data_IF_978350138480
#
_entry.id   IF_978350138480
#
_cell.length_a   1.000
_cell.length_b   1.000
_cell.length_c   1.000
_cell.angle_alpha   90.00
_cell.angle_beta   90.00
_cell.angle_gamma   90.00
#
_symmetry.space_group_name_H-M   'P 1'
#
loop_
_entity.id
_entity.type
_entity.pdbx_description
1 polymer ?
#
# COMPACT_ATOMS: atom_id res chain seq x y z
N UNK A 1 -8.40 16.66 -12.84
CA UNK A 1 -7.75 16.13 -11.85
C UNK A 1 -7.83 14.41 -12.06
N UNK A 2 -7.01 13.63 -11.93
CA UNK A 2 -7.10 12.24 -12.30
C UNK A 2 -7.31 11.80 -10.75
N UNK A 3 -8.33 10.47 -10.81
CA UNK A 3 -8.92 10.21 -9.51
C UNK A 3 -7.82 8.86 -9.35
N UNK A 4 -7.56 8.91 -8.23
CA UNK A 4 -6.42 7.67 -7.38
C UNK A 4 -7.36 6.92 -6.67
N UNK A 5 -6.70 5.38 -7.02
CA UNK A 5 -7.33 5.03 -6.61
C UNK A 5 -6.59 3.97 -5.31
N UNK A 6 -7.30 3.64 -3.77
CA UNK A 6 -6.48 3.55 -2.64
C UNK A 6 -6.92 1.94 -3.21
N UNK A 7 -5.52 0.90 -2.77
CA UNK A 7 -5.16 -0.26 -3.28
C UNK A 7 -5.57 -0.83 -1.36
N UNK A 8 -6.78 -2.37 -2.07
CA UNK A 8 -7.23 -2.78 -0.87
C UNK A 8 -5.96 -4.16 -0.48
N UNK A 9 -5.89 -4.86 0.57
CA UNK A 9 -4.64 -6.02 0.36
C UNK A 9 -4.97 -7.30 -0.68
N UNK A 10 -5.93 -7.15 -1.35
CA UNK A 10 -6.63 -8.66 -2.38
C UNK A 10 -6.16 -7.80 -3.65
N UNK A 11 -5.71 -6.78 -4.00
CA UNK A 11 -5.65 -6.03 -5.50
C UNK A 11 -4.40 -6.19 -5.53
N UNK A 12 -4.34 -6.41 -6.89
CA UNK A 12 -3.24 -7.25 -7.74
C UNK A 12 -2.68 -6.10 -8.62
N UNK A 13 -1.76 -5.57 -8.61
CA UNK A 13 -0.58 -4.45 -9.33
C UNK A 13 0.35 -5.24 -10.46
N UNK A 14 0.39 -5.40 -11.48
CA UNK A 14 1.41 -5.54 -12.90
C UNK A 14 2.27 -4.80 -13.21
N UNK A 15 3.90 -5.16 -13.36
CA UNK A 15 4.91 -4.18 -13.21
C UNK A 15 6.48 -4.56 -13.31
N UNK A 16 7.48 -4.19 -14.44
CA UNK A 16 8.46 -4.90 -14.42
C UNK A 16 8.98 -5.43 -12.96
N UNK A 17 9.15 -7.15 -13.32
CA UNK A 17 10.03 -7.70 -12.24
C UNK A 17 11.04 -6.76 -11.31
N UNK A 18 11.48 -5.99 -12.11
CA UNK A 18 13.23 -5.21 -11.56
C UNK A 18 12.55 -4.23 -10.70
N UNK A 19 11.61 -3.81 -11.01
CA UNK A 19 10.73 -2.78 -10.47
C UNK A 19 9.89 -3.15 -9.64
N UNK A 20 9.34 -3.91 -9.17
CA UNK A 20 8.62 -4.75 -8.33
C UNK A 20 9.33 -5.12 -6.97
N UNK A 21 8.76 -4.62 -5.54
CA UNK A 21 9.11 -4.76 -4.10
C UNK A 21 9.25 -6.40 -4.09
N UNK A 22 8.09 -7.01 -4.81
CA UNK A 22 8.65 -8.70 -4.37
C UNK A 22 9.14 -9.58 -5.14
N UNK A 23 9.97 -8.39 -6.53
CA UNK A 23 10.54 -9.37 -7.35
C UNK A 23 9.87 -10.29 -8.25
N UNK A 24 8.68 -10.23 -8.53
CA UNK A 24 7.59 -10.72 -9.42
C UNK A 24 7.01 -9.92 -10.31
N UNK A 25 6.56 -10.33 -11.42
CA UNK A 25 5.65 -9.75 -12.61
C UNK A 25 4.29 -9.06 -11.85
N UNK A 26 3.79 -9.66 -11.23
CA UNK A 26 2.67 -9.59 -11.01
C UNK A 26 2.35 -9.92 -8.92
N UNK A 27 2.12 -9.13 -8.00
CA UNK A 27 1.69 -9.40 -6.69
C UNK A 27 0.69 -8.41 -6.32
N UNK A 28 -0.03 -9.44 -5.58
CA UNK A 28 -1.08 -9.13 -4.00
C UNK A 28 -0.02 -7.71 -3.47
N UNK A 29 -1.23 -6.62 -3.14
CA UNK A 29 -1.49 -5.57 -2.40
C UNK A 29 -0.27 -5.92 -0.83
N UNK A 30 -1.36 -6.82 -0.10
CA UNK A 30 -0.55 -7.55 0.49
C UNK A 30 0.84 -7.93 0.66
N UNK A 31 1.32 -9.01 -0.18
CA UNK A 31 2.85 -9.43 -0.26
C UNK A 31 3.88 -8.07 -0.47
N UNK A 32 3.38 -7.23 -0.84
CA UNK A 32 4.36 -5.45 -1.29
C UNK A 32 4.13 -5.07 0.06
N UNK A 33 3.07 -5.02 1.18
CA UNK A 33 3.25 -4.43 2.24
C UNK A 33 3.72 -5.27 3.25
N UNK A 34 3.97 -6.85 3.18
CA UNK A 34 4.81 -7.43 3.82
C UNK A 34 6.29 -7.66 3.37
N UNK A 35 6.78 -7.12 1.96
CA UNK A 35 7.76 -6.85 1.33
C UNK A 35 8.37 -5.64 2.11
N UNK A 36 7.74 -4.66 2.57
CA UNK A 36 8.04 -3.07 2.93
C UNK A 36 8.90 -3.43 4.52
N UNK A 37 7.33 -4.06 5.17
CA UNK A 37 7.97 -4.31 6.75
C UNK A 37 8.98 -5.40 6.85
N UNK A 38 9.33 -6.05 6.01
CA UNK A 38 10.54 -7.42 6.13
C UNK A 38 11.70 -5.98 6.17
N UNK A 39 11.32 -5.56 5.05
CA UNK A 39 12.99 -4.52 4.77
C UNK A 39 12.92 -3.29 6.32
N UNK A 40 11.69 -3.07 6.55
CA UNK A 40 11.84 -2.35 7.89
C UNK A 40 12.74 -2.61 9.09
N UNK A 41 13.86 -2.32 9.35
CA UNK A 41 14.73 -3.07 9.90
C UNK A 41 14.72 -3.25 11.29
N UNK A 42 15.27 -4.37 11.72
CA UNK A 42 15.16 -5.09 13.25
C UNK A 42 15.33 -4.11 14.65
N UNK A 43 15.84 -3.18 14.30
CA UNK A 43 15.95 -2.30 15.34
C UNK A 43 15.15 -1.37 15.34
N UNK A 44 14.17 -0.94 14.36
CA UNK A 44 12.72 -0.27 14.79
C UNK A 44 11.39 -1.62 15.39
N UNK A 45 11.47 -2.47 15.12
CA UNK A 45 10.70 -3.60 15.71
C UNK A 45 9.93 -3.50 16.96
N UNK A 46 11.37 -3.56 17.48
CA UNK A 46 11.06 -2.69 19.16
C UNK A 46 9.88 -1.80 19.23
N UNK A 47 10.52 -0.38 18.83
CA UNK A 47 10.20 0.74 18.81
C UNK A 47 8.26 0.33 18.05
N UNK A 48 7.96 -0.21 17.17
CA UNK A 48 7.30 -0.61 16.75
C UNK A 48 5.85 -1.57 17.50
N UNK A 49 6.19 -2.26 17.96
CA UNK A 49 5.57 -3.47 18.93
C UNK A 49 5.02 -3.39 19.76
N UNK A 50 6.10 -3.06 20.36
CA UNK A 50 5.96 -2.68 22.41
C UNK A 50 6.77 -1.44 22.74
N UNK A 51 6.94 -0.77 21.96
CA UNK A 51 7.77 0.34 22.59
C UNK A 51 8.72 0.53 23.37
N UNK A 52 9.69 1.80 23.23
CA UNK A 52 10.66 1.71 24.12
C UNK A 52 10.55 2.75 25.68
N UNK A 53 11.16 1.80 26.87
CA UNK A 53 10.70 2.48 27.91
C UNK A 53 11.56 4.07 28.12
N UNK A 54 10.78 5.14 28.39
CA UNK A 54 11.72 6.19 28.46
C UNK A 54 11.11 7.02 29.54
N UNK A 55 11.10 8.11 29.29
CA UNK A 55 10.85 9.59 30.32
C UNK A 55 10.37 10.89 29.26
N UNK A 56 9.55 11.53 29.23
CA UNK A 56 9.51 12.24 28.57
C UNK A 56 9.32 13.59 29.29
N UNK A 57 9.96 14.52 28.89
CA UNK A 57 9.65 16.15 29.42
C UNK A 57 8.67 17.05 28.61
N UNK A 58 7.74 17.15 28.91
CA UNK A 58 6.24 17.98 28.39
C UNK A 58 7.12 19.31 28.54
N UNK A 59 6.78 20.02 26.98
CA UNK A 59 7.13 21.62 27.29
C UNK A 59 5.80 22.49 27.81
N UNK A 60 4.83 21.99 28.15
CA UNK A 60 3.69 22.61 28.94
C UNK A 60 4.14 22.36 30.50
N UNK A 61 5.39 21.42 30.84
CA UNK A 61 6.01 21.82 31.98
C UNK A 61 5.38 20.71 32.90
N UNK A 62 5.46 20.42 34.28
CA UNK A 62 5.16 19.36 35.04
C UNK A 62 5.71 18.40 35.40
N UNK A 63 7.30 18.27 34.97
CA UNK A 63 8.46 17.21 35.14
C UNK A 63 8.52 16.16 34.50
N UNK A 64 9.43 15.30 34.79
CA UNK A 64 9.30 13.73 33.99
C UNK A 64 8.67 13.19 34.14
N UNK A 65 8.30 12.90 32.79
CA UNK A 65 7.13 11.49 32.94
C UNK A 65 7.63 10.13 32.44
N UNK A 66 7.49 9.11 33.45
CA UNK A 66 7.66 8.15 32.94
C UNK A 66 6.53 7.19 32.14
N UNK A 67 7.11 6.76 31.14
CA UNK A 67 6.30 6.38 30.24
C UNK A 67 7.15 5.19 28.83
N UNK A 68 6.20 5.14 28.12
CA UNK A 68 6.94 3.86 26.78
C UNK A 68 6.81 5.34 25.07
N UNK A 69 7.53 5.43 24.34
CA UNK A 69 7.52 5.89 22.99
C UNK A 69 7.24 4.52 21.97
N UNK A 70 6.28 4.67 21.09
CA UNK A 70 5.98 3.64 20.19
C UNK A 70 6.20 4.17 18.87
N UNK A 71 6.21 3.89 17.65
CA UNK A 71 6.12 4.56 16.24
C UNK A 71 5.07 3.40 15.93
N UNK A 72 4.30 3.93 14.73
CA UNK A 72 3.39 3.11 14.62
C UNK A 72 3.08 4.01 12.74
N UNK A 73 3.14 2.82 12.43
CA UNK A 73 3.98 2.82 10.66
C UNK A 73 2.52 1.94 10.13
N UNK A 74 1.69 3.11 9.03
CA UNK A 74 0.68 2.61 8.20
C UNK A 74 0.82 3.13 6.65
N UNK A 75 0.96 2.35 5.87
CA UNK A 75 0.86 2.33 4.72
C UNK A 75 0.01 2.01 3.94
N UNK A 76 -0.41 2.79 2.78
CA UNK A 76 -1.48 3.03 1.89
C UNK A 76 -1.04 3.13 0.76
N UNK A 77 -1.60 2.09 -0.45
CA UNK A 77 -1.10 2.20 -2.08
C UNK A 77 -2.11 3.09 -2.54
N UNK A 78 -1.28 3.45 -3.96
CA UNK A 78 -2.43 4.17 -4.32
C UNK A 78 -2.00 4.19 -5.96
N UNK A 79 -2.90 3.56 -6.43
CA UNK A 79 -2.79 3.57 -7.94
C UNK A 79 -3.44 4.77 -8.70
N UNK A 80 -2.87 5.21 -9.90
CA UNK A 80 -2.82 6.28 -10.59
C UNK A 80 -3.31 6.07 -12.18
N UNK A 81 -4.03 5.57 -12.67
CA UNK A 81 -4.49 5.18 -13.50
C UNK A 81 -4.55 6.46 -14.79
N UNK A 82 -3.66 6.35 -15.70
CA UNK A 82 -3.81 7.30 -17.08
C UNK A 82 -4.96 7.71 -17.41
N UNK A 83 -5.10 8.29 -17.78
CA UNK A 83 -6.77 9.15 -18.18
C UNK A 83 -6.91 7.94 -19.58
N UNK A 84 -7.76 7.98 -19.36
CA UNK A 84 -8.86 6.40 -20.35
C UNK A 84 -9.12 7.16 -21.48
N UNK A 85 -7.95 7.03 -22.50
CA UNK A 85 -8.46 6.77 -23.56
C UNK A 85 -9.27 5.74 -24.04
N UNK A 86 -10.22 5.41 -22.90
CA UNK A 86 -11.27 4.65 -23.23
C UNK A 86 -12.69 4.96 -23.44
N UNK A 87 -12.92 5.92 -24.64
CA UNK A 87 -14.54 5.28 -24.84
C UNK A 87 -14.98 4.03 -24.72
N UNK A 88 -16.42 3.78 -23.85
CA UNK A 88 -16.80 2.67 -23.56
C UNK A 88 -16.70 2.55 -25.23
N UNK A 89 -16.46 1.39 -25.83
CA UNK A 89 -16.67 0.66 -27.38
C UNK A 89 -17.65 -0.28 -26.62
N UNK A 90 -18.79 -0.11 -26.56
CA UNK A 90 -19.86 -0.74 -26.18
C UNK A 90 -19.46 -1.39 -27.37
N UNK A 91 -18.57 -1.80 -28.51
CA UNK A 91 -19.15 -2.74 -29.52
C UNK A 91 -17.84 -4.00 -29.40
N UNK A 92 -17.24 -3.78 -28.47
CA UNK A 92 -16.21 -5.09 -28.18
C UNK A 92 -17.00 -6.35 -27.51
N UNK A 93 -17.99 -6.23 -26.77
CA UNK A 93 -18.66 -7.37 -26.64
C UNK A 93 -19.80 -7.57 -27.60
N UNK A 94 -20.52 -6.62 -28.22
CA UNK A 94 -21.33 -6.73 -29.46
C UNK A 94 -20.83 -7.57 -30.59
N UNK A 95 -19.99 -7.50 -31.06
CA UNK A 95 -18.87 -8.13 -32.28
C UNK A 95 -18.86 -9.59 -31.39
N UNK A 96 -18.67 -9.95 -30.10
CA UNK A 96 -19.06 -11.48 -30.27
C UNK A 96 -20.58 -11.96 -30.32
N UNK A 97 -21.26 -10.89 -29.78
CA UNK A 97 -23.01 -11.53 -29.95
C UNK A 97 -23.31 -12.09 -31.16
N UNK A 98 -23.01 -10.88 -32.37
CA UNK A 98 -23.29 -11.45 -33.33
C UNK A 98 -22.36 -12.45 -33.97
N UNK A 99 -21.28 -13.27 -33.55
CA UNK A 99 -20.93 -14.54 -33.75
C UNK A 99 -21.50 -15.52 -33.22
N UNK A 100 -22.39 -15.40 -32.72
CA UNK A 100 -23.06 -16.50 -31.13
C UNK A 100 -24.45 -16.49 -31.82
N UNK A 101 -24.87 -15.71 -32.50
CA UNK A 101 -26.29 -16.12 -33.28
C UNK A 101 -27.46 -15.93 -32.14
N UNK A 102 -27.51 -15.07 -31.50
CA UNK A 102 -28.72 -14.94 -30.17
C UNK A 102 -28.82 -13.40 -30.41
#
# INVERSE_FOLDING_TARGET
>A
MTERIILNDDDVVSMDKDENLTYKPTSRVDEIKNEIMERFDDDYREWAREGITCQCLSVKGGGWLKGKVRIEVSFELEFTPDKTSASPSASSLNDLREQLDL
#
